data_IF_002407039692
#
_entry.id   IF_002407039692
#
_cell.length_a   1.000
_cell.length_b   1.000
_cell.length_c   1.000
_cell.angle_alpha   90.00
_cell.angle_beta   90.00
_cell.angle_gamma   90.00
#
_symmetry.space_group_name_H-M   'P 1'
#
loop_
_entity.id
_entity.type
_entity.pdbx_description
1 polymer ?
#
# COMPACT_ATOMS: atom_id res chain seq x y z
N UNK A 1 -15.10 -1.92 20.55
CA UNK A 1 -13.51 -1.75 20.60
C UNK A 1 -13.37 -0.54 22.13
N UNK A 2 -12.54 -1.16 22.46
CA UNK A 2 -12.43 -0.27 23.48
C UNK A 2 -11.22 0.16 23.22
N UNK A 3 -11.13 1.76 24.22
CA UNK A 3 -9.81 2.46 23.65
C UNK A 3 -8.33 1.56 24.23
N UNK A 4 -8.17 0.64 24.91
CA UNK A 4 -7.38 -0.11 25.57
C UNK A 4 -7.12 -1.02 24.53
N UNK A 5 -7.69 -1.35 23.33
CA UNK A 5 -7.47 -2.57 22.47
C UNK A 5 -6.09 -1.97 21.67
N UNK A 6 -5.80 -3.10 21.33
CA UNK A 6 -4.56 -2.87 20.26
C UNK A 6 -5.52 -2.22 18.71
N UNK A 7 -4.66 -1.29 18.29
CA UNK A 7 -4.95 -0.50 17.04
C UNK A 7 -4.86 -1.81 15.51
N UNK A 8 -5.92 -2.03 15.27
CA UNK A 8 -5.48 -2.78 14.30
C UNK A 8 -5.28 -1.72 12.90
N UNK A 9 -4.75 -2.14 11.65
CA UNK A 9 -4.31 -1.95 10.15
C UNK A 9 -6.25 -1.07 10.13
N UNK A 10 -6.87 -1.54 10.53
CA UNK A 10 -8.07 -0.66 10.05
C UNK A 10 -8.46 0.75 10.75
N UNK A 11 -8.40 0.77 11.88
CA UNK A 11 -8.19 1.62 12.74
C UNK A 11 -7.36 2.60 11.91
N UNK A 12 -5.94 2.40 11.90
CA UNK A 12 -4.97 3.25 10.62
C UNK A 12 -4.97 4.09 9.88
N UNK A 13 -5.68 2.80 9.08
CA UNK A 13 -6.14 3.56 7.68
C UNK A 13 -7.19 4.38 7.29
N UNK A 14 -8.15 4.13 8.86
CA UNK A 14 -9.92 4.90 8.29
C UNK A 14 -9.48 6.48 9.27
N UNK A 15 -8.06 6.38 9.84
CA UNK A 15 -8.49 7.75 10.75
C UNK A 15 -6.66 8.46 9.62
N UNK A 16 -6.14 7.70 8.97
CA UNK A 16 -5.10 7.96 8.00
C UNK A 16 -6.20 8.90 6.94
N UNK A 17 -7.63 8.18 6.35
CA UNK A 17 -7.56 8.91 5.29
C UNK A 17 -9.15 10.03 5.85
N UNK A 18 -9.25 10.30 6.92
CA UNK A 18 -10.15 11.25 7.58
C UNK A 18 -9.19 12.25 8.10
N UNK A 19 -8.00 12.28 8.25
CA UNK A 19 -6.73 12.63 8.14
C UNK A 19 -6.35 13.79 6.70
N UNK A 20 -6.50 12.89 5.56
CA UNK A 20 -6.11 13.33 4.30
C UNK A 20 -7.49 14.28 3.58
N UNK A 21 -8.68 14.42 4.38
CA UNK A 21 -9.83 14.82 3.80
C UNK A 21 -9.76 16.23 4.76
N UNK A 22 -8.83 16.21 5.82
CA UNK A 22 -8.51 17.94 6.37
C UNK A 22 -7.35 18.44 5.33
N UNK A 23 -6.71 17.35 4.29
CA UNK A 23 -5.46 18.37 3.81
C UNK A 23 -4.05 17.68 3.78
N UNK A 24 -3.26 18.15 3.18
CA UNK A 24 -2.10 17.39 2.95
C UNK A 24 -0.75 17.53 4.45
N UNK A 25 -1.09 18.81 5.25
CA UNK A 25 -0.62 18.91 6.01
C UNK A 25 -0.93 17.87 7.18
N UNK A 26 -2.38 17.64 7.67
CA UNK A 26 -2.79 16.73 8.72
C UNK A 26 -2.33 15.00 8.06
N UNK A 27 -2.67 14.66 7.06
CA UNK A 27 -1.85 13.47 6.21
C UNK A 27 -0.49 13.24 6.74
N UNK A 28 -0.12 13.97 6.52
CA UNK A 28 1.97 13.83 6.34
C UNK A 28 2.02 13.95 7.80
N UNK A 29 1.29 14.93 9.15
CA UNK A 29 1.58 14.74 10.25
C UNK A 29 1.24 13.68 11.08
N UNK A 30 0.06 13.13 11.10
CA UNK A 30 -0.36 11.74 11.04
C UNK A 30 0.67 10.74 10.77
N UNK A 31 0.64 10.68 9.63
CA UNK A 31 1.59 9.46 9.04
C UNK A 31 2.83 9.63 9.50
N UNK A 32 3.43 10.38 9.88
CA UNK A 32 4.81 10.55 10.16
C UNK A 32 4.31 10.06 11.98
N UNK A 33 4.03 10.63 12.71
CA UNK A 33 3.75 9.86 14.13
C UNK A 33 2.69 8.57 14.38
N UNK A 34 2.54 7.95 13.09
CA UNK A 34 2.16 6.40 13.44
C UNK A 34 3.27 5.27 12.70
N UNK A 35 3.77 6.13 12.30
CA UNK A 35 5.11 5.35 11.48
C UNK A 35 6.30 5.04 12.40
N UNK A 36 6.32 5.81 13.13
CA UNK A 36 7.61 6.57 14.89
C UNK A 36 7.35 5.70 15.88
N UNK A 37 6.12 4.81 15.65
CA UNK A 37 5.12 3.93 16.94
C UNK A 37 5.10 2.49 16.00
N UNK A 38 5.50 1.44 17.16
CA UNK A 38 5.47 0.33 16.69
C UNK A 38 3.87 -0.74 17.23
N UNK A 39 3.77 -0.47 18.43
CA UNK A 39 2.19 -1.04 19.13
C UNK A 39 1.53 0.29 19.49
N UNK A 40 0.13 0.68 18.35
CA UNK A 40 -0.24 1.56 19.10
C UNK A 40 -1.66 0.87 19.66
N UNK A 41 -2.42 1.97 20.85
CA UNK A 41 -3.82 1.65 20.79
C UNK A 41 -4.68 2.26 19.85
N UNK A 42 -6.09 2.12 19.97
CA UNK A 42 -6.70 2.24 19.29
C UNK A 42 -7.14 4.01 20.17
N UNK A 43 -6.98 4.25 21.36
CA UNK A 43 -7.04 5.40 21.56
C UNK A 43 -5.31 6.39 21.27
N UNK A 44 -4.46 5.83 21.17
CA UNK A 44 -3.42 6.69 20.57
C UNK A 44 -3.14 6.69 18.76
N UNK A 45 -4.34 5.77 18.37
CA UNK A 45 -4.72 6.10 16.88
C UNK A 45 -5.30 7.58 16.78
N UNK A 46 -6.37 7.60 17.64
CA UNK A 46 -7.67 8.75 17.80
C UNK A 46 -6.83 9.90 18.28
N UNK A 47 -5.97 9.95 19.20
CA UNK A 47 -5.13 11.21 19.23
C UNK A 47 -4.11 11.59 18.73
N UNK A 48 -3.19 10.79 17.65
CA UNK A 48 -2.73 11.38 16.51
C UNK A 48 -3.16 12.08 15.56
N UNK A 49 -4.41 11.53 15.49
CA UNK A 49 -5.39 12.08 14.37
C UNK A 49 -5.39 13.46 14.85
N UNK A 50 -6.47 13.83 16.25
CA UNK A 50 -6.68 14.77 16.76
C UNK A 50 -5.85 15.54 17.05
N UNK A 51 -4.32 15.67 17.08
CA UNK A 51 -3.26 16.10 16.97
C UNK A 51 -3.09 16.71 15.55
N UNK A 52 -2.75 15.51 14.37
CA UNK A 52 -2.15 16.12 12.86
C UNK A 52 -3.69 17.20 12.83
N UNK A 53 -4.69 16.86 13.09
CA UNK A 53 -5.92 17.70 12.30
C UNK A 53 -5.92 19.39 13.19
N UNK A 54 -5.90 19.05 14.71
CA UNK A 54 -6.26 20.22 15.51
C UNK A 54 -5.25 20.89 16.18
N UNK A 55 -4.10 20.39 16.12
CA UNK A 55 -2.60 21.12 16.60
C UNK A 55 -2.83 21.38 17.90
N UNK A 56 -3.59 20.39 19.08
CA UNK A 56 -3.69 20.99 19.71
C UNK A 56 -4.12 19.73 20.99
N UNK A 57 -3.73 19.42 22.00
CA UNK A 57 -3.26 18.05 23.20
C UNK A 57 -4.60 17.75 23.76
N UNK A 58 -5.68 18.73 23.47
CA UNK A 58 -6.36 19.01 25.29
C UNK A 58 -8.07 19.35 24.71
N UNK A 59 -8.50 19.19 23.62
CA UNK A 59 -9.96 19.07 23.54
C UNK A 59 -10.74 17.56 23.52
N UNK A 60 -11.00 17.14 24.41
CA UNK A 60 -11.93 16.24 24.30
C UNK A 60 -13.36 16.07 22.99
N UNK A 61 -13.31 17.29 22.20
CA UNK A 61 -14.40 17.47 21.61
C UNK A 61 -13.82 17.01 19.91
N UNK A 62 -12.42 17.02 19.69
CA UNK A 62 -11.80 16.54 18.87
C UNK A 62 -11.38 14.88 18.68
N UNK A 63 -11.48 14.19 20.10
CA UNK A 63 -11.51 12.69 20.29
C UNK A 63 -13.32 12.10 20.28
N UNK A 64 -13.89 12.85 20.68
CA UNK A 64 -15.44 12.10 20.69
C UNK A 64 -15.40 12.46 18.82
N UNK A 65 -15.36 13.29 18.17
CA UNK A 65 -15.43 13.62 16.82
C UNK A 65 -14.23 12.51 16.12
N UNK A 66 -12.67 12.16 16.87
CA UNK A 66 -12.10 11.18 16.06
C UNK A 66 -12.64 9.47 16.19
N UNK A 67 -13.60 9.68 17.64
CA UNK A 67 -14.84 8.07 17.69
C UNK A 67 -15.79 8.29 16.52
N UNK A 68 -16.14 9.02 17.07
CA UNK A 68 -17.70 9.04 16.08
C UNK A 68 -17.27 9.18 14.45
N UNK A 69 -15.96 9.30 13.65
CA UNK A 69 -15.63 8.66 12.27
C UNK A 69 -15.33 7.57 12.41
N UNK A 70 -14.29 6.78 13.58
CA UNK A 70 -13.87 5.81 13.80
C UNK A 70 -15.38 4.48 13.44
N UNK A 71 -16.24 4.61 14.09
CA UNK A 71 -17.75 4.30 14.10
C UNK A 71 -18.75 4.54 12.74
N UNK A 72 -18.16 5.21 12.16
CA UNK A 72 -19.16 5.73 10.84
C UNK A 72 -19.28 4.89 9.75
N UNK A 73 -20.02 4.44 9.51
CA UNK A 73 -20.63 3.07 8.25
C UNK A 73 -19.78 3.43 7.04
N UNK A 74 -19.07 4.91 6.98
CA UNK A 74 -18.25 4.70 5.23
C UNK A 74 -16.97 4.38 5.61
N UNK A 75 -16.96 3.02 5.29
CA UNK A 75 -15.15 2.40 5.42
C UNK A 75 -14.87 2.47 3.94
N UNK A 76 -15.72 2.45 2.81
CA UNK A 76 -15.41 2.22 1.17
C UNK A 76 -13.60 2.32 1.14
N UNK A 77 -13.39 3.58 1.47
CA UNK A 77 -11.82 4.11 1.48
C UNK A 77 -10.86 2.84 1.95
N UNK A 78 -10.94 2.38 2.85
CA UNK A 78 -10.29 1.22 3.77
C UNK A 78 -10.35 -0.05 2.86
N UNK A 79 -11.62 -0.06 2.55
CA UNK A 79 -12.30 -1.53 1.39
C UNK A 79 -11.68 -1.32 0.42
N UNK A 80 -11.64 -0.68 -0.52
CA UNK A 80 -10.83 -0.22 -1.44
C UNK A 80 -9.37 -0.22 -1.27
N UNK A 81 -8.75 0.47 -0.84
CA UNK A 81 -7.29 -0.11 -0.50
C UNK A 81 -7.17 -1.58 0.05
N UNK A 82 -7.87 -2.52 0.92
CA UNK A 82 -7.88 -3.81 1.20
C UNK A 82 -7.71 -4.38 -0.02
N UNK A 83 -8.80 -3.87 -0.80
CA UNK A 83 -8.86 -4.83 -2.28
C UNK A 83 -7.99 -4.60 -3.19
N UNK A 84 -7.66 -3.39 -3.09
CA UNK A 84 -6.08 -3.56 -4.09
C UNK A 84 -5.24 -4.15 -3.80
N UNK A 85 -4.67 -4.29 -2.24
CA UNK A 85 -3.27 -5.40 -2.04
C UNK A 85 -4.27 -6.66 -2.05
N UNK A 86 -4.73 -7.09 -1.72
CA UNK A 86 -5.57 -8.11 -1.96
C UNK A 86 -5.61 -8.97 -3.62
N UNK A 87 -6.39 -8.22 -4.36
CA UNK A 87 -6.49 -8.52 -5.92
C UNK A 87 -5.18 -8.00 -6.95
N UNK A 88 -3.89 -7.70 -5.59
CA UNK A 88 -2.93 -7.54 -6.69
C UNK A 88 -1.61 -8.25 -6.18
N UNK A 89 -1.98 -8.89 -4.56
CA UNK A 89 -1.23 -9.47 -4.11
C UNK A 89 0.10 -9.14 -3.67
N UNK A 90 -0.15 -7.93 -2.93
CA UNK A 90 1.41 -7.16 -3.15
C UNK A 90 1.69 -7.49 -1.65
N UNK A 91 3.13 -7.54 -1.84
CA UNK A 91 3.80 -8.41 -0.45
C UNK A 91 3.36 -7.27 0.51
N UNK A 92 3.46 -7.54 1.81
CA UNK A 92 3.84 -6.57 3.23
C UNK A 92 4.82 -5.64 3.02
N UNK A 93 4.91 -4.16 3.53
CA UNK A 93 6.46 -3.43 2.91
C UNK A 93 6.56 -3.31 1.64
N UNK A 94 5.74 -3.38 1.21
CA UNK A 94 6.57 -3.34 -0.49
C UNK A 94 6.21 -1.87 -0.95
N UNK A 95 7.20 -1.41 -1.81
CA UNK A 95 6.90 -0.29 -2.71
C UNK A 95 6.73 -1.22 -4.42
N UNK A 96 5.62 -0.12 -5.40
CA UNK A 96 5.07 -0.29 -6.43
C UNK A 96 6.25 0.88 -7.36
N UNK A 97 7.07 0.89 -7.97
CA UNK A 97 7.80 1.85 -9.11
C UNK A 97 7.40 1.16 -10.46
N UNK A 98 6.65 2.31 -10.85
CA UNK A 98 6.26 2.43 -12.63
C UNK A 98 6.41 0.52 -13.17
N UNK A 99 5.28 0.03 -12.25
CA UNK A 99 4.84 -1.69 -12.33
C UNK A 99 5.85 -2.71 -11.25
N UNK A 100 6.63 -2.26 -11.41
CA UNK A 100 7.73 -3.19 -10.17
C UNK A 100 7.65 -3.23 -8.80
N UNK A 101 7.75 -4.25 -8.12
CA UNK A 101 6.92 -4.04 -7.10
C UNK A 101 8.40 -4.99 -6.01
N UNK A 102 8.89 -3.69 -5.11
CA UNK A 102 10.34 -4.09 -4.27
C UNK A 102 9.71 -4.07 -3.21
N UNK A 103 10.69 -5.01 -1.91
CA UNK A 103 10.18 -5.73 -1.01
C UNK A 103 10.88 -5.41 0.29
N UNK A 104 12.00 -3.75 -0.12
CA UNK A 104 12.90 -3.31 0.68
C UNK A 104 12.49 -1.61 0.63
N UNK A 105 12.73 -1.08 1.88
CA UNK A 105 13.09 0.55 2.27
C UNK A 105 14.15 0.94 1.75
N UNK A 106 14.99 1.13 0.83
CA UNK A 106 15.94 1.73 0.17
C UNK A 106 15.83 2.37 -0.89
N UNK A 107 14.58 3.52 -0.63
CA UNK A 107 13.79 4.18 -1.47
C UNK A 107 14.89 4.66 -2.72
N UNK A 108 15.75 5.45 -1.64
CA UNK A 108 16.25 6.71 -2.88
C UNK A 108 17.53 5.74 -4.03
N UNK A 109 18.18 4.63 -3.28
CA UNK A 109 18.68 3.60 -3.98
C UNK A 109 17.99 2.87 -5.10
N UNK A 110 16.69 2.45 -5.05
CA UNK A 110 16.04 1.57 -5.57
C UNK A 110 15.31 2.79 -6.64
N UNK A 111 14.93 3.81 -6.14
CA UNK A 111 14.51 5.02 -7.26
C UNK A 111 15.33 5.34 -8.45
N UNK A 112 16.54 5.65 -8.06
CA UNK A 112 17.70 5.92 -9.01
C UNK A 112 17.69 4.83 -9.76
N UNK A 113 18.04 3.52 -9.27
CA UNK A 113 18.16 2.91 -10.13
C UNK A 113 16.75 2.33 -11.22
N UNK A 114 15.75 2.21 -10.85
CA UNK A 114 14.62 2.27 -11.87
C UNK A 114 14.25 3.54 -12.36
N UNK A 115 14.66 4.68 -12.47
CA UNK A 115 14.81 6.06 -13.54
C UNK A 115 16.40 5.31 -14.66
N UNK A 116 17.53 4.83 -14.02
CA UNK A 116 18.66 4.43 -14.76
C UNK A 116 18.19 3.08 -15.83
N UNK A 117 17.18 2.29 -15.34
CA UNK A 117 16.56 1.11 -16.45
C UNK A 117 15.62 1.76 -17.00
N UNK A 118 14.95 2.36 -16.55
CA UNK A 118 13.93 2.92 -17.56
C UNK A 118 13.98 4.10 -18.60
N UNK A 119 15.19 4.79 -18.31
CA UNK A 119 15.06 6.23 -19.59
C UNK A 119 16.13 5.21 -20.79
N UNK A 120 16.66 4.53 -20.89
CA UNK A 120 16.75 4.26 -22.27
C UNK A 120 15.84 3.58 -22.75
N UNK A 121 14.53 2.71 -22.11
CA UNK A 121 13.50 2.31 -22.85
C UNK A 121 12.97 3.33 -23.40
N UNK A 122 12.60 4.88 -22.96
CA UNK A 122 11.86 5.60 -23.13
C UNK A 122 12.32 6.73 -24.32
N UNK A 123 13.86 6.62 -24.54
CA UNK A 123 14.93 7.04 -25.46
C UNK A 123 14.33 6.26 -26.56
N UNK A 124 14.58 5.10 -26.45
CA UNK A 124 14.56 4.26 -27.53
C UNK A 124 13.26 3.85 -28.15
N UNK A 125 11.40 4.08 -27.35
CA UNK A 125 10.10 4.08 -27.84
C UNK A 125 10.52 6.09 -28.45
N UNK A 126 10.62 6.75 -28.01
CA UNK A 126 10.77 7.99 -28.95
C UNK A 126 11.44 7.56 -29.85
N UNK A 127 12.88 7.62 -29.98
CA UNK A 127 13.27 7.08 -31.72
C UNK A 127 12.73 6.58 -32.29
N UNK A 128 12.00 5.57 -32.07
CA UNK A 128 11.18 4.28 -32.72
C UNK A 128 9.48 5.04 -33.61
N UNK A 129 9.60 6.77 -33.05
CA UNK A 129 8.34 7.45 -32.71
C UNK A 129 7.17 6.85 -32.94
N UNK A 130 7.26 5.69 -31.31
CA UNK A 130 5.99 4.94 -30.75
C UNK A 130 5.29 5.97 -29.41
N UNK A 131 6.03 7.11 -29.17
CA UNK A 131 5.54 8.19 -28.32
C UNK A 131 5.60 9.13 -28.69
N UNK A 132 4.22 9.61 -29.32
CA UNK A 132 3.57 10.96 -29.61
C UNK A 132 3.74 12.29 -27.95
N UNK A 133 3.52 13.11 -28.39
CA UNK A 133 3.09 14.22 -27.41
C UNK A 133 2.22 14.11 -26.65
N UNK A 134 1.07 13.60 -27.00
CA UNK A 134 0.07 13.26 -25.90
C UNK A 134 0.19 11.64 -25.62
N UNK A 135 0.94 11.02 -25.56
CA UNK A 135 1.42 9.59 -25.15
C UNK A 135 1.57 9.66 -23.49
N UNK A 136 0.62 8.36 -23.13
CA UNK A 136 1.03 8.20 -21.65
C UNK A 136 1.72 7.46 -21.54
N UNK A 137 3.16 7.51 -21.25
CA UNK A 137 4.82 6.86 -21.13
C UNK A 137 4.38 6.09 -20.25
N UNK A 138 3.25 5.95 -19.43
CA UNK A 138 3.35 5.02 -18.13
C UNK A 138 2.60 3.85 -18.90
N UNK A 139 1.41 3.58 -19.45
CA UNK A 139 0.60 2.87 -20.75
C UNK A 139 2.03 2.21 -21.70
N UNK A 140 2.92 3.43 -22.13
CA UNK A 140 3.40 2.86 -23.04
C UNK A 140 4.38 1.75 -22.55
N UNK A 141 5.55 2.22 -21.38
CA UNK A 141 5.71 1.45 -20.43
C UNK A 141 5.68 -0.05 -20.22
N UNK A 142 3.71 -0.11 -19.89
CA UNK A 142 3.56 -1.29 -18.98
C UNK A 142 2.90 -2.14 -20.52
N UNK A 143 2.76 -2.01 -21.40
CA UNK A 143 2.58 -2.09 -22.75
C UNK A 143 3.62 -2.72 -23.39
N UNK A 144 4.91 -2.73 -23.29
CA UNK A 144 6.17 -2.83 -24.28
C UNK A 144 6.75 -3.88 -23.18
N UNK A 145 6.62 -3.81 -22.10
CA UNK A 145 6.91 -4.92 -20.84
C UNK A 145 5.77 -6.04 -20.66
N UNK A 146 6.75 -7.46 -20.89
CA UNK A 146 5.51 -8.25 -20.27
C UNK A 146 5.04 -7.95 -18.52
N UNK A 147 4.55 -7.14 -18.52
CA UNK A 147 3.80 -6.67 -17.24
C UNK A 147 2.41 -7.91 -16.79
N UNK A 148 2.57 -8.34 -15.73
CA UNK A 148 1.68 -8.81 -14.85
C UNK A 148 0.51 -8.15 -13.97
N UNK A 149 -0.79 -8.77 -13.99
CA UNK A 149 -1.20 -7.64 -13.68
C UNK A 149 -1.55 -8.03 -12.23
N UNK A 150 -1.44 -8.93 -11.54
CA UNK A 150 -0.89 -9.56 -10.21
C UNK A 150 0.83 -9.77 -10.12
N UNK A 151 0.90 -9.42 -8.48
CA UNK A 151 2.29 -10.23 -8.32
C UNK A 151 2.23 -11.36 -8.00
N UNK A 152 3.17 -12.07 -8.35
CA UNK A 152 3.62 -13.51 -8.26
C UNK A 152 4.95 -13.51 -7.64
N UNK A 153 5.03 -14.06 -6.64
CA UNK A 153 6.19 -14.52 -5.77
C UNK A 153 7.09 -15.39 -6.18
N UNK A 154 6.90 -16.22 -7.21
CA UNK A 154 7.51 -16.81 -7.99
C UNK A 154 8.16 -16.61 -9.62
N UNK A 155 8.18 -15.30 -10.03
CA UNK A 155 8.88 -14.59 -10.91
C UNK A 155 10.04 -14.01 -10.17
N UNK A 156 9.84 -13.96 -9.08
CA UNK A 156 11.08 -13.35 -7.69
C UNK A 156 12.56 -14.40 -7.95
N UNK A 157 13.28 -14.34 -8.09
CA UNK A 157 14.71 -14.96 -8.57
C UNK A 157 15.66 -15.09 -6.73
N UNK A 158 14.74 -14.14 -6.06
CA UNK A 158 15.09 -14.70 -4.12
C UNK A 158 13.84 -15.27 -3.79
N UNK A 159 13.19 -15.60 -4.11
CA UNK A 159 11.76 -16.42 -4.09
C UNK A 159 12.10 -18.12 -3.70
N UNK A 160 12.25 -18.13 -2.40
CA UNK A 160 12.60 -20.06 -2.28
C UNK A 160 11.02 -20.49 -2.01
N UNK A 161 10.82 -21.52 -2.97
CA UNK A 161 9.35 -22.00 -2.63
C UNK A 161 9.58 -22.68 -1.25
N UNK A 162 8.20 -23.12 -0.82
CA UNK A 162 7.77 -23.92 -0.03
C UNK A 162 8.11 -25.08 0.07
N UNK A 163 9.49 -25.95 0.77
CA UNK A 163 9.96 -27.19 0.75
C UNK A 163 8.93 -28.35 0.97
N UNK A 164 7.37 -27.95 1.47
CA UNK A 164 6.93 -28.65 1.43
C UNK A 164 6.54 -29.86 0.07
N UNK A 165 6.99 -31.18 0.25
CA UNK A 165 6.80 -31.41 -0.66
C UNK A 165 5.05 -32.05 -0.77
N UNK A 166 4.81 -31.39 -1.66
CA UNK A 166 2.66 -31.51 -2.08
C UNK A 166 3.25 -33.44 -2.40
N UNK A 167 3.03 -34.82 -1.60
CA UNK A 167 2.99 -35.91 -2.06
C UNK A 167 1.71 -35.74 -3.07
N UNK A 168 2.05 -35.55 -4.01
CA UNK A 168 0.93 -35.80 -5.20
C UNK A 168 0.75 -36.72 -5.87
N UNK A 169 0.06 -38.08 -5.51
CA UNK A 169 -0.09 -39.03 -5.61
C UNK A 169 -0.82 -39.54 -6.76
N UNK A 170 -0.65 -39.97 -7.61
CA UNK A 170 -1.65 -40.19 -9.06
C UNK A 170 -2.62 -41.00 -8.57
N UNK A 171 -2.50 -41.82 -7.36
CA UNK A 171 -3.62 -42.87 -7.19
C UNK A 171 -4.45 -42.13 -5.90
N UNK A 172 -4.65 -40.76 -5.64
CA UNK A 172 -5.80 -40.34 -5.11
C UNK A 172 -6.79 -40.01 -5.46
N UNK A 173 -7.73 -40.63 -5.27
CA UNK A 173 -9.34 -40.32 -6.13
C UNK A 173 -9.76 -39.09 -6.07
N UNK A 174 -9.66 -38.45 -6.96
CA UNK A 174 -10.58 -37.16 -7.25
C UNK A 174 -11.77 -37.39 -6.15
N UNK A 175 -11.47 -36.78 -5.47
CA UNK A 175 -13.20 -36.64 -4.74
C UNK A 175 -13.80 -35.00 -5.02
N UNK A 176 -14.52 -35.42 -6.43
CA UNK A 176 -15.14 -34.30 -6.85
C UNK A 176 -16.19 -34.16 -5.76
N UNK A 177 -16.17 -32.84 -5.45
CA UNK A 177 -17.04 -31.91 -4.63
C UNK A 177 -17.84 -31.03 -5.73
#
# INVERSE_FOLDING_TARGET
VEDKDVATVFHVSKMFLAARANGKSARDKYLREVLSLNDLTVKEVLQIYSQAVGERYTNDDWLQTAKAILTDGDNDGVWAMTNLVAEKNLPINSQVFNGVVRKHVNVQEDIMTHFARDQPLYQTLVRANQITDDSDMLSELLGNDETYAVFCPWFDPEYKPPTTVVQLDWNDPVRCC
#
